data_IF_109101752671
#
_entry.id   IF_109101752671
#
_cell.length_a   1.000
_cell.length_b   1.000
_cell.length_c   1.000
_cell.angle_alpha   90.00
_cell.angle_beta   90.00
_cell.angle_gamma   90.00
#
_symmetry.space_group_name_H-M   'P 1'
#
loop_
_entity.id
_entity.type
_entity.pdbx_description
1 polymer ?
#
# COMPACT_ATOMS: atom_id res chain seq x y z
N UNK A 1 -27.52 12.56 10.14
CA UNK A 1 -26.28 12.05 10.46
C UNK A 1 -26.06 11.53 8.81
N UNK A 2 -25.02 12.18 8.04
CA UNK A 2 -24.65 11.66 6.93
C UNK A 2 -23.73 10.42 7.05
N UNK A 3 -24.23 9.31 6.54
CA UNK A 3 -23.67 8.18 7.10
C UNK A 3 -22.30 7.90 5.67
N UNK A 4 -21.41 8.22 5.68
CA UNK A 4 -20.54 8.20 4.61
C UNK A 4 -19.50 7.22 5.00
N UNK A 5 -20.08 6.36 4.43
CA UNK A 5 -19.46 4.75 4.13
C UNK A 5 -18.02 5.20 4.24
N UNK A 6 -16.87 4.46 4.09
CA UNK A 6 -15.79 4.35 3.59
C UNK A 6 -15.95 4.09 1.94
N UNK A 7 -15.07 3.91 0.82
CA UNK A 7 -15.56 3.58 -0.45
C UNK A 7 -14.80 2.80 -0.35
N UNK A 8 -13.43 2.09 0.12
CA UNK A 8 -12.57 1.31 0.01
C UNK A 8 -11.56 1.42 1.90
N UNK A 9 -10.87 0.25 1.59
CA UNK A 9 -10.26 0.21 2.56
C UNK A 9 -8.48 -0.60 2.22
N UNK A 10 -7.48 -0.11 2.87
CA UNK A 10 -6.16 -0.93 2.48
C UNK A 10 -5.41 -1.20 3.07
N UNK A 11 -4.28 -1.62 2.85
CA UNK A 11 -3.15 -2.15 3.94
C UNK A 11 -2.10 -0.82 3.16
N UNK A 12 -1.44 -0.32 4.20
CA UNK A 12 -0.58 0.62 4.12
C UNK A 12 0.84 -0.05 4.23
N UNK A 13 1.46 -0.21 3.47
CA UNK A 13 3.04 -1.21 2.75
C UNK A 13 4.35 -0.44 2.76
N UNK A 14 5.57 -1.19 3.40
CA UNK A 14 6.88 -0.80 2.42
C UNK A 14 7.33 -2.07 2.11
N UNK A 15 8.64 -2.03 1.12
CA UNK A 15 9.20 -2.63 1.19
C UNK A 15 9.97 -3.32 1.96
N UNK A 16 9.82 -3.89 2.47
CA UNK A 16 10.78 -4.65 3.49
C UNK A 16 12.05 -5.39 3.30
N UNK A 17 11.89 -6.43 2.23
CA UNK A 17 13.50 -6.98 1.07
C UNK A 17 12.75 -6.83 -0.48
N UNK A 18 14.02 -7.26 -0.81
CA UNK A 18 13.90 -7.80 -2.94
C UNK A 18 14.75 -8.95 -2.39
N UNK A 19 14.26 -9.97 -3.02
CA UNK A 19 14.61 -11.09 -3.26
C UNK A 19 14.65 -12.02 -4.85
N UNK A 20 15.43 -12.68 -5.07
CA UNK A 20 15.74 -13.75 -6.23
C UNK A 20 14.33 -14.57 -6.16
N UNK A 21 13.51 -14.95 -7.19
CA UNK A 21 13.39 -16.02 -7.07
C UNK A 21 13.74 -17.25 -7.56
N UNK A 22 13.42 -18.33 -7.53
CA UNK A 22 13.60 -19.13 -8.46
C UNK A 22 13.55 -19.45 -9.87
N UNK A 23 12.56 -18.80 -9.96
CA UNK A 23 11.99 -18.69 -11.42
C UNK A 23 12.78 -17.40 -12.42
N UNK A 24 13.08 -18.21 -13.58
CA UNK A 24 13.77 -17.48 -14.98
C UNK A 24 13.34 -16.72 -15.45
N UNK A 25 13.51 -15.45 -15.48
CA UNK A 25 12.74 -14.14 -16.21
C UNK A 25 13.01 -14.31 -17.91
N UNK A 26 12.42 -13.17 -18.55
CA UNK A 26 12.57 -13.10 -19.54
C UNK A 26 14.62 -12.79 -20.33
N UNK A 27 15.39 -12.60 -19.20
CA UNK A 27 16.48 -12.24 -19.80
C UNK A 27 17.57 -13.41 -19.08
N UNK A 28 16.75 -14.42 -19.24
CA UNK A 28 17.55 -15.85 -18.62
C UNK A 28 18.17 -15.57 -17.05
N UNK A 29 18.10 -14.72 -16.52
CA UNK A 29 17.92 -14.52 -14.78
C UNK A 29 17.34 -14.93 -13.87
N UNK A 30 17.09 -15.59 -12.89
CA UNK A 30 16.34 -14.99 -11.94
C UNK A 30 15.61 -14.37 -11.54
N UNK A 31 14.16 -13.93 -11.68
CA UNK A 31 13.72 -12.85 -11.31
C UNK A 31 13.23 -12.25 -9.95
N UNK A 32 13.58 -10.69 -9.47
CA UNK A 32 13.24 -10.33 -8.30
C UNK A 32 12.12 -10.02 -7.77
N UNK A 33 12.01 -10.05 -7.13
CA UNK A 33 10.50 -9.90 -6.07
C UNK A 33 10.41 -9.18 -5.06
N UNK A 34 9.55 -7.92 -4.66
CA UNK A 34 9.34 -7.40 -3.22
C UNK A 34 8.68 -8.18 -2.68
N UNK A 35 9.51 -7.68 -1.37
CA UNK A 35 8.55 -8.64 -0.28
C UNK A 35 8.07 -7.28 1.00
N UNK A 36 6.73 -7.32 0.87
CA UNK A 36 6.06 -5.97 1.43
C UNK A 36 5.90 -6.48 2.98
N UNK A 37 5.68 -5.54 3.92
CA UNK A 37 5.36 -5.37 5.44
C UNK A 37 4.72 -4.14 5.24
N UNK A 38 3.28 -4.48 6.51
CA UNK A 38 2.62 -3.93 6.76
C UNK A 38 2.99 -2.71 7.95
N UNK A 39 2.63 -1.35 7.51
CA UNK A 39 3.08 -0.61 8.73
C UNK A 39 1.71 -0.06 9.14
N UNK A 40 0.51 -0.05 8.60
CA UNK A 40 -0.77 0.80 9.19
C UNK A 40 -1.76 0.42 8.03
N UNK A 41 -2.77 1.64 7.88
CA UNK A 41 -3.87 1.27 7.45
C UNK A 41 -4.55 2.45 6.87
N UNK A 42 -4.81 2.19 5.28
CA UNK A 42 -5.75 3.24 4.66
C UNK A 42 -7.19 2.84 4.41
N UNK A 43 -7.73 4.29 4.64
CA UNK A 43 -9.44 4.57 4.64
C UNK A 43 -9.52 5.17 3.15
N UNK A 44 -10.28 4.93 2.14
CA UNK A 44 -10.63 6.08 0.90
C UNK A 44 -12.40 6.08 0.96
N UNK A 45 -12.15 7.71 1.65
CA UNK A 45 -13.88 8.22 1.65
C UNK A 45 -14.42 9.15 0.95
N UNK A 46 -15.08 9.43 0.77
CA UNK A 46 -16.05 10.09 -0.21
C UNK A 46 -15.42 11.54 -0.20
N UNK A 47 -15.05 12.04 -1.30
CA UNK A 47 -14.76 13.41 -1.70
C UNK A 47 -16.08 14.43 -0.96
N UNK A 48 -14.76 15.50 -0.16
CA UNK A 48 -15.03 16.33 0.40
C UNK A 48 -16.06 17.56 -0.30
N UNK A 49 -17.06 18.12 0.22
CA UNK A 49 -18.35 18.76 -0.91
C UNK A 49 -17.17 19.70 -1.07
N UNK A 50 -17.12 20.15 -2.49
CA UNK A 50 -16.27 21.30 -3.27
C UNK A 50 -15.14 20.62 -3.24
N UNK A 51 -14.50 19.70 -3.01
CA UNK A 51 -13.31 19.27 -3.71
C UNK A 51 -13.14 18.14 -4.48
N UNK A 52 -12.70 18.26 -5.70
CA UNK A 52 -12.32 16.73 -6.35
C UNK A 52 -10.94 16.13 -6.10
N UNK A 53 -10.41 16.49 -4.90
CA UNK A 53 -9.38 15.62 -4.38
C UNK A 53 -9.59 14.24 -3.87
N UNK A 54 -9.37 13.44 -3.79
CA UNK A 54 -9.15 11.99 -3.16
C UNK A 54 -9.09 12.32 -1.92
N UNK A 55 -10.23 11.34 -1.08
CA UNK A 55 -10.19 11.58 0.67
C UNK A 55 -9.40 10.56 1.23
N UNK A 56 -7.98 10.71 1.11
CA UNK A 56 -7.64 9.55 1.92
C UNK A 56 -6.74 9.79 3.19
N UNK A 57 -7.22 9.12 3.94
CA UNK A 57 -7.13 8.91 5.71
C UNK A 57 -5.68 7.96 5.52
N UNK A 58 -4.78 7.68 6.13
CA UNK A 58 -3.53 6.47 6.81
C UNK A 58 -3.43 7.19 8.22
N UNK A 59 -3.46 5.94 8.59
CA UNK A 59 -3.62 5.29 10.01
C UNK A 59 -2.12 4.31 10.07
N UNK A 60 -0.69 4.88 10.79
CA UNK A 60 0.84 4.49 11.09
C UNK A 60 0.51 3.75 11.83
N UNK A 61 0.08 2.67 12.52
CA UNK A 61 0.55 1.82 13.44
C UNK A 61 1.95 1.65 14.24
N UNK A 62 2.98 1.61 13.00
CA UNK A 62 4.44 0.96 13.77
C UNK A 62 5.55 1.77 12.35
N UNK A 63 6.27 2.09 12.15
CA UNK A 63 7.84 2.98 11.28
C UNK A 63 8.43 1.85 11.75
N UNK A 64 9.48 1.39 10.58
CA UNK A 64 10.57 0.93 10.54
C UNK A 64 11.61 1.71 11.58
N UNK A 65 12.26 0.62 12.00
CA UNK A 65 13.56 1.39 12.91
C UNK A 65 14.66 1.63 12.31
N UNK A 66 15.46 2.59 12.53
CA UNK A 66 16.34 3.38 11.91
C UNK A 66 16.23 4.25 10.04
N UNK A 67 14.72 3.96 9.66
CA UNK A 67 14.16 5.35 8.92
C UNK A 67 14.84 7.08 8.90
N UNK A 68 15.39 7.32 9.70
CA UNK A 68 15.28 8.62 10.24
C UNK A 68 16.20 9.50 9.37
N UNK A 69 16.80 7.95 8.61
CA UNK A 69 17.92 9.28 7.58
C UNK A 69 18.08 9.00 5.90
N UNK A 70 16.70 8.46 5.89
CA UNK A 70 16.40 8.28 4.15
C UNK A 70 14.28 8.48 3.88
N UNK A 71 14.39 9.19 2.57
CA UNK A 71 13.21 8.65 2.71
C UNK A 71 12.13 7.70 3.07
N UNK A 72 11.19 7.47 3.20
CA UNK A 72 10.29 6.44 3.30
C UNK A 72 9.29 5.90 2.51
N UNK A 73 9.49 5.26 2.10
CA UNK A 73 8.50 5.02 0.40
C UNK A 73 7.17 4.01 0.98
N UNK A 74 6.00 4.04 1.24
CA UNK A 74 4.94 3.73 1.62
C UNK A 74 3.80 3.74 0.33
N UNK A 75 2.90 2.26 0.17
CA UNK A 75 2.08 1.69 -0.90
C UNK A 75 1.26 1.49 0.02
N UNK A 76 -0.06 2.36 -0.71
CA UNK A 76 -1.32 1.47 -0.39
C UNK A 76 -1.70 0.57 -1.35
N UNK A 77 -2.29 -0.42 -0.75
CA UNK A 77 -2.69 -1.79 -1.52
C UNK A 77 -4.21 -1.90 -0.90
N UNK A 78 -5.14 -1.39 -2.47
CA UNK A 78 -6.05 -1.47 -1.94
C UNK A 78 -6.95 -3.04 -1.59
N UNK A 79 -7.85 -2.52 -1.11
CA UNK A 79 -9.04 -4.53 -0.75
C UNK A 79 -9.74 -4.73 -1.79
N UNK A 80 -10.38 -3.49 -2.61
CA UNK A 80 -10.96 -3.72 -4.16
C UNK A 80 -10.08 -4.27 -5.14
N UNK A 81 -8.92 -4.30 -4.51
CA UNK A 81 -7.94 -4.93 -6.31
C UNK A 81 -7.47 -6.19 -5.80
N UNK A 82 -7.54 -6.41 -4.67
CA UNK A 82 -7.34 -8.18 -4.41
C UNK A 82 -8.68 -9.08 -4.75
N UNK A 83 -10.40 -8.63 -4.80
CA UNK A 83 -11.39 -9.34 -5.18
C UNK A 83 -11.17 -8.90 -7.06
N UNK A 84 -10.57 -8.39 -7.36
CA UNK A 84 -10.70 -8.70 -9.22
C UNK A 84 -9.46 -9.85 -9.46
N UNK A 85 -8.54 -9.96 -8.93
CA UNK A 85 -7.49 -10.72 -8.92
C UNK A 85 -7.65 -12.61 -8.42
N UNK A 86 -8.99 -12.80 -8.01
CA UNK A 86 -9.31 -14.12 -7.30
C UNK A 86 -10.16 -14.37 -8.69
#
# INVERSE_FOLDING_TARGET
>A
MNNQRPIDKGRLVYIAERYQTNTIGQDNQPMTKNRYASVGRATLWPNKPNSNMPNIEIEIDTMPINQSQSPLKLFVFWDSEDTRNQ
#
